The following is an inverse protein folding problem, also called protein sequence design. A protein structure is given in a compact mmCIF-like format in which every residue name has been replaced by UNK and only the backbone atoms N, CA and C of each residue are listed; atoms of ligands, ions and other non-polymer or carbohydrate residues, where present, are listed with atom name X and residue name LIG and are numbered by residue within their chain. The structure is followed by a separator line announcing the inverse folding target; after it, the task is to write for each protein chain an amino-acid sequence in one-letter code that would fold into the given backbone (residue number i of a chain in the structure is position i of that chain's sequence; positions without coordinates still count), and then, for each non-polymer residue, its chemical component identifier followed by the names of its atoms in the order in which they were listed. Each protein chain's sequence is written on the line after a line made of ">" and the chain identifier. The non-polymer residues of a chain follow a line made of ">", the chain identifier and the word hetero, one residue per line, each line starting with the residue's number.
data_IF_248046284711
#
_entry.id   IF_248046284711
#
_cell.length_a   1.000
_cell.length_b   1.000
_cell.length_c   1.000
_cell.angle_alpha   90.00
_cell.angle_beta   90.00
_cell.angle_gamma   90.00
#
_symmetry.space_group_name_H-M   'P 1'
#
loop_
_entity.id
_entity.type
_entity.pdbx_description
1 polymer ?
#
# COMPACT_ATOMS: atom_id res chain seq x y z
N UNK A 1 -6.78 80.28 51.31
CA UNK A 1 -5.98 79.14 51.29
C UNK A 1 -6.25 77.88 50.68
N UNK A 2 -4.91 77.66 49.86
CA UNK A 2 -5.95 76.54 49.20
C UNK A 2 -5.09 74.72 50.05
N UNK A 3 -5.67 73.52 49.37
CA UNK A 3 -5.78 72.50 50.10
C UNK A 3 -7.15 71.47 50.22
N UNK A 4 -6.96 70.75 49.44
CA UNK A 4 -6.83 69.96 48.93
C UNK A 4 -8.18 68.66 48.65
N UNK A 5 -7.77 67.91 47.26
CA UNK A 5 -8.38 66.54 46.86
C UNK A 5 -8.71 65.53 47.80
N UNK A 6 -9.64 65.03 47.57
CA UNK A 6 -9.97 63.41 47.95
C UNK A 6 -10.74 62.69 46.95
N UNK A 7 -10.20 61.41 46.70
CA UNK A 7 -10.85 60.43 45.54
C UNK A 7 -11.73 59.29 46.02
N UNK A 8 -12.37 58.86 45.03
CA UNK A 8 -13.35 57.47 44.64
C UNK A 8 -13.13 56.70 45.54
N UNK A 9 -14.61 55.69 45.48
CA UNK A 9 -15.22 54.18 44.91
C UNK A 9 -15.30 53.79 46.31
N UNK A 10 -16.31 53.15 45.63
CA UNK A 10 -17.64 51.94 46.01
C UNK A 10 -18.21 51.43 45.31
N UNK A 11 -17.80 50.36 44.25
CA UNK A 11 -17.99 49.53 43.79
C UNK A 11 -16.96 48.31 43.79
N UNK A 12 -17.49 47.20 44.27
CA UNK A 12 -16.78 46.02 44.35
C UNK A 12 -16.66 44.70 45.10
N UNK A 13 -18.26 44.88 46.20
CA UNK A 13 -18.13 43.77 47.35
C UNK A 13 -19.53 43.00 47.06
N UNK A 14 -20.38 43.18 46.04
CA UNK A 14 -21.47 42.42 45.41
C UNK A 14 -21.47 40.73 44.76
N UNK A 15 -20.28 41.02 43.46
CA UNK A 15 -20.36 40.33 42.59
C UNK A 15 -19.34 39.12 42.28
N UNK A 16 -18.71 38.78 43.58
CA UNK A 16 -17.80 37.77 44.06
C UNK A 16 -18.55 36.36 44.52
N UNK A 17 -19.75 37.08 45.53
CA UNK A 17 -20.42 35.89 45.81
C UNK A 17 -21.08 34.98 44.78
N UNK A 18 -22.21 35.97 44.03
CA UNK A 18 -22.49 35.47 42.65
C UNK A 18 -21.89 34.33 42.04
N UNK A 19 -20.48 34.58 41.72
CA UNK A 19 -19.96 34.10 40.48
C UNK A 19 -19.58 32.60 41.37
N UNK A 20 -19.07 32.69 42.19
CA UNK A 20 -18.84 31.24 43.11
C UNK A 20 -19.80 30.43 43.08
N UNK A 21 -20.88 30.76 43.13
CA UNK A 21 -22.38 30.10 43.24
C UNK A 21 -22.32 29.45 41.63
N UNK A 22 -22.37 30.12 40.92
CA UNK A 22 -22.45 29.92 39.53
C UNK A 22 -21.14 28.70 39.19
N UNK A 23 -20.03 29.05 39.62
CA UNK A 23 -18.42 27.97 39.48
C UNK A 23 -19.06 26.36 40.04
N UNK A 24 -20.01 26.60 41.20
CA UNK A 24 -20.49 25.66 41.52
C UNK A 24 -21.26 24.49 41.11
N UNK A 25 -22.31 25.31 41.28
CA UNK A 25 -23.03 24.47 39.89
C UNK A 25 -22.89 24.05 38.39
N UNK A 26 -21.74 25.02 37.32
CA UNK A 26 -21.14 24.47 36.31
C UNK A 26 -20.31 23.29 36.69
N UNK A 27 -19.92 23.25 37.77
CA UNK A 27 -18.74 21.86 38.10
C UNK A 27 -20.00 20.86 38.22
N UNK A 28 -20.89 20.58 38.79
CA UNK A 28 -22.22 19.73 39.49
C UNK A 28 -22.13 19.03 37.89
N UNK A 29 -22.51 19.95 37.37
CA UNK A 29 -23.04 19.60 35.67
C UNK A 29 -22.17 19.18 34.93
N UNK A 30 -20.82 20.06 34.72
CA UNK A 30 -19.74 19.50 34.05
C UNK A 30 -19.08 17.91 34.76
N UNK A 31 -19.23 18.05 36.20
CA UNK A 31 -18.90 16.19 36.57
C UNK A 31 -19.41 15.23 35.81
N UNK A 32 -21.19 15.39 35.74
CA UNK A 32 -22.64 14.72 35.68
C UNK A 32 -21.31 14.33 33.73
N UNK A 33 -21.93 15.39 33.27
CA UNK A 33 -21.06 15.18 31.86
C UNK A 33 -20.25 14.61 31.66
N UNK A 34 -18.58 14.56 32.13
CA UNK A 34 -17.33 13.40 32.35
C UNK A 34 -17.59 12.35 32.43
N UNK A 35 -19.14 12.28 33.25
CA UNK A 35 -19.45 10.48 33.89
C UNK A 35 -19.93 9.97 32.79
N UNK A 36 -20.61 10.69 32.03
CA UNK A 36 -21.39 9.97 31.15
C UNK A 36 -20.67 9.90 29.54
N UNK A 37 -19.74 11.24 29.65
CA UNK A 37 -18.54 10.88 28.66
C UNK A 37 -17.53 9.71 28.74
N UNK A 38 -16.94 9.44 29.79
CA UNK A 38 -16.28 8.43 30.34
C UNK A 38 -17.12 6.96 30.00
N UNK A 39 -18.43 6.44 30.56
CA UNK A 39 -18.86 5.83 30.21
C UNK A 39 -19.16 5.37 28.57
N UNK A 40 -19.18 6.25 27.93
CA UNK A 40 -19.48 6.44 26.17
C UNK A 40 -18.41 6.12 25.75
N UNK A 41 -17.03 6.26 26.20
CA UNK A 41 -16.04 6.41 25.52
C UNK A 41 -15.59 4.88 26.28
N UNK A 42 -15.71 4.17 27.01
CA UNK A 42 -15.51 2.81 26.95
C UNK A 42 -16.49 2.13 26.79
N UNK A 43 -17.71 2.18 26.37
CA UNK A 43 -18.27 1.16 25.60
C UNK A 43 -17.85 1.49 24.04
N UNK A 44 -17.76 2.74 23.22
CA UNK A 44 -16.92 3.06 22.26
C UNK A 44 -15.62 2.04 21.81
N UNK A 45 -14.63 1.82 23.17
CA UNK A 45 -13.41 1.61 23.09
C UNK A 45 -13.41 -0.03 22.85
N UNK A 46 -14.66 -0.71 23.81
CA UNK A 46 -14.57 -1.99 24.06
C UNK A 46 -15.66 -2.67 22.50
N UNK A 47 -16.19 -1.47 21.62
CA UNK A 47 -16.01 -2.17 20.68
C UNK A 47 -15.70 -1.80 19.51
N UNK A 48 -15.05 -1.12 19.54
CA UNK A 48 -13.36 -1.19 18.78
C UNK A 48 -12.00 -2.29 19.18
N UNK A 49 -12.13 -2.49 20.43
CA UNK A 49 -11.19 -3.65 21.03
C UNK A 49 -11.90 -5.17 20.22
N UNK A 50 -13.49 -5.49 20.36
CA UNK A 50 -13.82 -6.32 19.70
C UNK A 50 -13.38 -6.49 18.13
N UNK A 51 -13.33 -5.64 17.35
CA UNK A 51 -13.31 -5.74 15.98
C UNK A 51 -11.41 -5.97 15.75
N UNK A 52 -10.77 -5.11 16.65
CA UNK A 52 -9.57 -5.72 16.12
C UNK A 52 -9.03 -6.60 16.70
N UNK A 53 -9.54 -7.52 17.99
CA UNK A 53 -9.16 -8.67 18.22
C UNK A 53 -9.69 -9.89 17.61
N UNK A 54 -11.12 -10.08 16.66
CA UNK A 54 -11.58 -10.33 16.09
C UNK A 54 -10.45 -10.02 14.76
N UNK A 55 -9.96 -9.50 14.24
CA UNK A 55 -9.12 -9.29 12.87
C UNK A 55 -7.93 -10.16 13.16
N UNK A 56 -7.14 -9.99 14.54
CA UNK A 56 -6.29 -10.47 14.74
C UNK A 56 -6.33 -12.33 14.84
N UNK A 57 -7.04 -13.05 14.67
CA UNK A 57 -7.52 -13.96 14.80
C UNK A 57 -7.50 -14.69 13.32
N UNK A 58 -7.92 -14.03 12.80
CA UNK A 58 -7.44 -14.43 10.87
C UNK A 58 -5.99 -14.85 10.74
N UNK A 59 -5.48 -16.47 11.02
CA UNK A 59 -3.92 -16.32 10.33
C UNK A 59 -3.94 -16.00 8.88
N UNK A 60 -2.94 -15.18 9.03
CA UNK A 60 -1.91 -14.85 7.66
C UNK A 60 -1.29 -16.16 6.97
N UNK A 61 -1.77 -17.57 7.11
CA UNK A 61 -0.88 -18.22 6.91
C UNK A 61 -1.46 -19.13 5.50
N UNK A 62 -2.50 -18.48 5.18
CA UNK A 62 -3.34 -19.20 4.02
C UNK A 62 -2.26 -19.03 2.50
N UNK A 63 -1.59 -17.22 2.24
CA UNK A 63 -0.92 -16.98 0.93
C UNK A 63 0.24 -17.15 0.41
N UNK A 64 1.03 -17.19 2.05
CA UNK A 64 2.81 -17.80 1.80
C UNK A 64 2.69 -19.02 1.74
N UNK A 65 2.23 -19.78 2.59
CA UNK A 65 1.77 -21.70 2.33
C UNK A 65 1.56 -21.78 1.34
N UNK A 66 0.00 -21.24 0.54
CA UNK A 66 0.02 -21.87 -0.91
C UNK A 66 1.17 -21.25 -1.95
N UNK A 67 1.69 -20.44 -1.32
CA UNK A 67 2.51 -19.80 -2.55
C UNK A 67 4.28 -20.73 -2.47
N UNK A 68 4.26 -20.98 -1.04
CA UNK A 68 5.48 -22.50 -0.90
C UNK A 68 5.07 -23.68 -1.18
N UNK A 69 3.68 -24.01 -1.18
CA UNK A 69 3.07 -25.10 -1.93
C UNK A 69 2.96 -25.22 -3.34
N UNK A 70 2.73 -23.98 -3.99
CA UNK A 70 2.73 -23.74 -5.40
C UNK A 70 4.67 -23.84 -5.75
N UNK A 71 5.30 -23.60 -5.35
CA UNK A 71 6.94 -23.39 -6.08
C UNK A 71 7.32 -24.65 -5.70
N UNK A 72 7.11 -25.43 -4.73
CA UNK A 72 7.62 -26.94 -4.26
C UNK A 72 6.80 -27.67 -5.11
N UNK A 73 5.82 -27.33 -5.67
CA UNK A 73 5.16 -28.32 -6.63
C UNK A 73 5.40 -27.86 -8.43
N UNK A 74 5.70 -26.92 -8.18
CA UNK A 74 6.93 -26.72 -9.32
C UNK A 74 8.26 -27.20 -9.52
N UNK A 75 8.63 -27.07 -8.16
CA UNK A 75 10.18 -28.19 -8.49
C UNK A 75 9.89 -29.21 -8.67
N UNK A 76 8.67 -29.66 -8.21
CA UNK A 76 8.56 -31.31 -8.49
C UNK A 76 8.06 -31.86 -10.47
N UNK A 77 7.97 -30.71 -10.92
CA UNK A 77 6.76 -30.68 -12.24
C UNK A 77 7.48 -29.96 -13.67
N UNK A 78 9.28 -29.77 -13.08
CA UNK A 78 9.81 -29.73 -14.54
C UNK A 78 10.42 -30.85 -15.27
N UNK A 79 9.64 -31.61 -15.89
CA UNK A 79 10.01 -32.35 -17.05
C UNK A 79 11.34 -31.42 -17.74
N UNK A 80 12.38 -31.68 -18.15
CA UNK A 80 13.55 -30.60 -18.62
C UNK A 80 12.67 -30.67 -20.41
N UNK A 81 12.07 -29.70 -20.49
CA UNK A 81 11.64 -28.92 -21.22
C UNK A 81 12.29 -28.33 -22.29
N UNK A 82 12.46 -28.62 -23.39
CA UNK A 82 13.41 -27.85 -24.18
C UNK A 82 13.06 -26.76 -24.36
N UNK A 83 14.23 -25.43 -24.39
CA UNK A 83 14.24 -24.12 -23.69
C UNK A 83 13.32 -23.16 -24.79
N UNK A 84 13.51 -24.02 -26.08
CA UNK A 84 12.59 -23.34 -27.62
C UNK A 84 11.02 -23.60 -27.48
N UNK A 85 10.44 -24.28 -26.49
CA UNK A 85 9.18 -24.69 -26.85
C UNK A 85 8.83 -23.82 -25.72
N UNK A 86 9.00 -23.82 -24.32
CA UNK A 86 8.59 -22.78 -23.58
C UNK A 86 8.24 -21.69 -23.85
N UNK A 87 7.47 -21.23 -22.90
CA UNK A 87 6.11 -19.52 -23.12
C UNK A 87 7.15 -19.29 -22.08
N UNK A 88 7.59 -17.78 -21.87
CA UNK A 88 8.52 -17.23 -21.06
C UNK A 88 8.04 -15.87 -21.44
N UNK A 89 7.72 -15.42 -19.79
CA UNK A 89 7.81 -13.95 -19.58
C UNK A 89 7.89 -12.84 -20.01
N UNK A 90 7.79 -11.41 -20.27
CA UNK A 90 8.57 -10.30 -20.74
C UNK A 90 10.07 -10.30 -20.03
N UNK A 91 10.06 -10.92 -18.73
CA UNK A 91 11.33 -10.26 -17.87
C UNK A 91 12.50 -11.67 -18.18
N UNK A 92 12.13 -12.66 -18.40
CA UNK A 92 13.01 -14.02 -18.32
C UNK A 92 13.29 -13.83 -19.93
N UNK A 93 12.48 -13.34 -21.36
CA UNK A 93 13.37 -13.50 -22.36
C UNK A 93 14.19 -11.75 -22.19
N UNK A 94 13.89 -10.85 -21.27
CA UNK A 94 14.90 -9.66 -20.95
C UNK A 94 16.18 -10.17 -20.71
N UNK A 95 16.10 -10.97 -19.72
CA UNK A 95 17.31 -11.85 -19.21
C UNK A 95 18.07 -12.77 -20.54
N UNK A 96 17.47 -13.42 -21.10
CA UNK A 96 17.68 -14.59 -22.17
C UNK A 96 18.78 -13.17 -23.68
N UNK A 97 18.13 -12.29 -23.10
CA UNK A 97 18.83 -11.25 -24.03
C UNK A 97 20.14 -10.59 -23.23
N UNK A 98 20.42 -10.84 -22.18
CA UNK A 98 21.49 -10.45 -21.45
C UNK A 98 21.16 -9.60 -20.61
N UNK A 99 19.95 -8.60 -20.98
CA UNK A 99 19.40 -7.81 -19.87
C UNK A 99 19.55 -8.30 -17.97
N UNK A 100 19.94 -6.98 -16.92
CA UNK A 100 20.17 -7.39 -16.03
C UNK A 100 18.43 -6.48 -15.20
N UNK A 101 17.45 -7.76 -14.54
CA UNK A 101 16.41 -6.60 -14.05
C UNK A 101 16.63 -5.64 -13.02
N UNK A 102 17.69 -6.17 -12.22
CA UNK A 102 17.91 -5.12 -11.28
C UNK A 102 18.52 -4.19 -11.21
N UNK A 103 18.95 -3.66 -12.97
CA UNK A 103 19.86 -2.76 -13.35
C UNK A 103 18.83 -1.40 -13.99
N UNK A 104 18.07 -0.36 -13.58
CA UNK A 104 17.35 -0.09 -13.98
C UNK A 104 17.49 0.74 -15.77
N UNK A 105 18.95 0.50 -16.16
CA UNK A 105 20.02 1.20 -16.51
C UNK A 105 20.05 0.15 -17.98
N UNK A 106 19.43 -1.45 -17.48
CA UNK A 106 19.83 -2.16 -18.68
C UNK A 106 19.34 -2.06 -20.20
N UNK A 107 19.31 -2.31 -21.02
CA UNK A 107 19.41 -2.22 -22.46
C UNK A 107 19.33 -3.31 -22.81
N UNK A 108 18.46 -4.14 -23.60
CA UNK A 108 18.23 -5.12 -24.63
C UNK A 108 18.61 -4.66 -26.14
N UNK A 109 19.25 -4.86 -27.09
CA UNK A 109 19.78 -4.42 -28.32
C UNK A 109 18.93 -5.87 -29.11
N UNK A 110 18.40 -5.30 -30.27
CA UNK A 110 17.65 -5.96 -30.78
C UNK A 110 18.77 -7.12 -31.90
N UNK A 111 18.59 -8.11 -32.43
CA UNK A 111 19.32 -8.70 -33.43
C UNK A 111 20.17 -8.35 -34.40
N UNK A 112 19.49 -7.17 -34.77
CA UNK A 112 19.78 -6.20 -35.68
C UNK A 112 20.92 -4.89 -35.57
N UNK A 113 21.15 -4.66 -33.75
CA UNK A 113 21.53 -3.83 -33.37
C UNK A 113 21.31 -2.43 -33.37
N UNK A 114 19.88 -2.12 -34.24
CA UNK A 114 19.62 -1.21 -34.28
C UNK A 114 18.43 -0.62 -33.56
N UNK A 115 17.69 -0.94 -32.26
CA UNK A 115 17.01 -0.53 -31.82
C UNK A 115 17.80 -1.29 -30.10
N UNK A 116 17.90 -0.45 -29.40
CA UNK A 116 18.22 -0.88 -27.81
C UNK A 116 17.21 -0.29 -26.91
N UNK A 117 16.30 -0.90 -25.98
CA UNK A 117 15.68 -0.73 -25.44
C UNK A 117 15.33 -1.22 -23.68
N UNK A 118 14.73 -0.35 -22.26
CA UNK A 118 15.04 -1.20 -21.38
C UNK A 118 13.88 -1.83 -21.54
N UNK A 119 13.81 -2.69 -19.91
CA UNK A 119 12.70 -3.26 -19.92
C UNK A 119 11.18 -3.03 -19.49
N UNK A 120 10.91 -1.57 -19.05
CA UNK A 120 9.54 -1.15 -19.16
C UNK A 120 9.03 -0.83 -21.07
N UNK A 121 10.05 -0.46 -21.08
CA UNK A 121 9.98 -0.69 -23.34
C UNK A 121 9.95 -1.81 -24.22
N UNK A 122 10.48 -3.07 -23.41
CA UNK A 122 10.48 -4.18 -23.61
C UNK A 122 9.10 -4.87 -23.53
N UNK A 123 8.15 -4.24 -21.88
CA UNK A 123 7.11 -5.29 -21.51
C UNK A 123 5.80 -4.79 -22.35
N UNK A 124 5.66 -2.79 -22.83
CA UNK A 124 4.96 -1.97 -23.55
C UNK A 124 4.69 -2.96 -24.88
N UNK A 125 6.03 -3.40 -25.48
CA UNK A 125 5.70 -4.19 -27.15
C UNK A 125 3.94 -4.93 -27.42
N UNK A 126 3.80 -4.67 -28.28
CA UNK A 126 2.11 -5.22 -28.52
C UNK A 126 2.37 -5.95 -29.79
N UNK A 127 2.98 -5.78 -30.57
CA UNK A 127 3.13 -6.58 -31.88
C UNK A 127 4.10 -7.63 -32.09
N UNK A 128 3.75 -8.84 -32.85
CA UNK A 128 4.53 -9.36 -33.38
C UNK A 128 5.85 -9.31 -34.03
N UNK A 129 5.67 -8.70 -34.76
CA UNK A 129 7.32 -7.45 -35.55
C UNK A 129 8.31 -7.31 -35.00
N UNK A 130 7.45 -6.60 -33.71
CA UNK A 130 8.66 -5.56 -32.53
C UNK A 130 9.52 -7.07 -32.05
N UNK A 131 8.78 -8.11 -31.26
CA UNK A 131 9.11 -9.20 -30.49
C UNK A 131 10.36 -10.06 -31.83
N UNK A 132 10.08 -9.79 -33.36
CA UNK A 132 10.65 -10.95 -33.59
C UNK A 132 12.13 -10.21 -33.99
N UNK A 133 11.99 -8.96 -34.34
CA UNK A 133 13.33 -8.48 -34.31
C UNK A 133 14.10 -8.41 -32.76
N UNK A 134 13.73 -9.14 -31.71
CA UNK A 134 14.79 -9.67 -30.96
C UNK A 134 14.76 -11.07 -30.54
N UNK A 135 13.94 -11.66 -31.33
CA UNK A 135 14.28 -13.22 -31.60
C UNK A 135 13.24 -13.90 -30.78
N UNK A 136 11.89 -13.31 -30.71
CA UNK A 136 10.87 -13.98 -29.66
C UNK A 136 9.76 -13.68 -30.68
N UNK A 137 8.90 -14.98 -30.81
CA UNK A 137 7.38 -15.29 -31.08
C UNK A 137 6.60 -14.86 -29.67
N UNK A 138 5.31 -14.08 -30.69
CA UNK A 138 4.40 -13.29 -29.47
C UNK A 138 2.83 -13.85 -30.01
N UNK A 139 2.34 -14.34 -28.75
CA UNK A 139 1.16 -14.53 -28.87
C UNK A 139 0.34 -13.91 -28.03
N UNK A 140 -0.54 -12.77 -29.04
CA UNK A 140 -2.03 -11.96 -27.80
C UNK A 140 -2.56 -12.66 -26.93
N UNK A 141 -3.07 -13.74 -27.71
CA UNK A 141 -4.03 -14.86 -26.62
C UNK A 141 -3.76 -15.21 -25.35
N UNK A 142 -2.41 -15.66 -25.31
CA UNK A 142 -1.67 -15.99 -24.05
C UNK A 142 -1.78 -14.57 -23.20
N UNK A 143 -1.41 -13.08 -24.07
CA UNK A 143 -1.05 -11.83 -23.19
C UNK A 143 -2.48 -11.56 -22.27
N UNK A 144 -3.73 -11.71 -23.59
CA UNK A 144 -4.97 -11.61 -22.72
C UNK A 144 -5.33 -12.59 -21.61
N UNK A 145 -4.90 -13.76 -21.80
CA UNK A 145 -5.04 -14.84 -20.41
C UNK A 145 -4.52 -14.25 -19.12
N UNK A 146 -2.96 -13.43 -19.09
CA UNK A 146 -1.77 -13.19 -18.28
C UNK A 146 -1.21 -14.54 -18.53
N UNK A 147 -0.77 -14.80 -19.19
CA UNK A 147 -0.17 -15.94 -19.28
C UNK A 147 1.15 -15.79 -19.93
N UNK A 148 2.09 -16.51 -19.67
CA UNK A 148 3.46 -16.27 -20.96
C UNK A 148 3.38 -16.35 -21.67
N UNK A 149 3.85 -15.24 -22.52
CA UNK A 149 3.37 -15.38 -24.44
C UNK A 149 4.49 -14.75 -24.91
N UNK A 150 5.81 -15.15 -24.90
CA UNK A 150 6.99 -15.13 -25.57
C UNK A 150 7.55 -16.22 -25.73
N UNK A 151 8.15 -16.75 -26.76
CA UNK A 151 8.46 -17.42 -27.40
C UNK A 151 9.90 -17.86 -28.05
N UNK A 152 10.78 -18.43 -27.61
CA UNK A 152 12.29 -18.14 -28.97
C UNK A 152 11.79 -18.45 -30.21
N UNK A 153 12.44 -18.12 -30.86
CA UNK A 153 11.88 -18.47 -32.28
C UNK A 153 13.48 -19.26 -32.84
N UNK A 154 12.86 -20.27 -33.39
CA UNK A 154 13.86 -21.46 -33.51
C UNK A 154 15.00 -20.55 -34.70
N UNK A 155 16.52 -20.64 -34.59
CA UNK A 155 17.09 -20.13 -35.57
C UNK A 155 17.22 -20.82 -36.71
#
# INVERSE_FOLDING_TARGET
>A
MVVERGTSSASTAQTKTGLVLLLAQLGRLIRRFFQYLILQVRLFWQGLGDRVRRQRQQPRQSFVERLANKLQRLETQIPTGDPRQEWLTPEEAFELLGGQLDNPYSKVSTLNGKRCIGLSAFRRLVNTAEYADFGFEYSSDRRLKNLPYLRRLPQ
#
